data_IF_239125156465
#
_entry.id   IF_239125156465
#
_cell.length_a   1.000
_cell.length_b   1.000
_cell.length_c   1.000
_cell.angle_alpha   90.00
_cell.angle_beta   90.00
_cell.angle_gamma   90.00
#
_symmetry.space_group_name_H-M   'P 1'
#
loop_
_entity.id
_entity.type
_entity.pdbx_description
1 polymer ?
#
# COMPACT_ATOMS: atom_id res chain seq x y z
N UNK A 1 6.36 18.74 -67.97
CA UNK A 1 7.14 17.62 -67.33
C UNK A 1 8.51 18.34 -67.26
N UNK A 2 9.38 18.57 -66.09
CA UNK A 2 9.31 17.86 -64.71
C UNK A 2 9.41 18.49 -63.74
N UNK A 3 8.81 18.30 -62.30
CA UNK A 3 9.17 18.81 -61.34
C UNK A 3 10.27 18.24 -60.68
N UNK A 4 11.28 19.22 -60.26
CA UNK A 4 12.78 18.56 -59.36
C UNK A 4 12.17 19.20 -58.02
N UNK A 5 11.53 18.91 -56.67
CA UNK A 5 11.13 19.64 -55.61
C UNK A 5 12.35 18.49 -55.06
N UNK A 6 13.04 19.80 -54.07
CA UNK A 6 14.37 19.32 -53.46
C UNK A 6 13.66 18.60 -52.34
N UNK A 7 14.16 17.93 -51.73
CA UNK A 7 14.89 16.72 -50.54
C UNK A 7 13.99 17.11 -49.06
N UNK A 8 13.20 16.71 -49.22
CA UNK A 8 12.90 16.02 -47.48
C UNK A 8 14.32 16.05 -46.22
N UNK A 9 13.94 16.54 -44.93
CA UNK A 9 14.35 16.03 -43.77
C UNK A 9 13.48 16.36 -42.57
N UNK A 10 12.77 15.21 -42.77
CA UNK A 10 11.88 15.24 -41.52
C UNK A 10 12.59 14.25 -40.24
N UNK A 11 13.28 14.79 -39.19
CA UNK A 11 13.97 14.10 -38.34
C UNK A 11 12.52 13.88 -37.24
N UNK A 12 12.34 12.27 -37.40
CA UNK A 12 11.33 11.80 -36.58
C UNK A 12 11.95 11.41 -35.22
N UNK A 13 12.02 12.43 -33.97
CA UNK A 13 12.45 11.59 -32.63
C UNK A 13 11.34 10.68 -32.16
N UNK A 14 11.41 9.50 -31.90
CA UNK A 14 11.12 8.52 -31.69
C UNK A 14 11.14 8.27 -29.88
N UNK A 15 11.16 9.28 -29.28
CA UNK A 15 11.03 9.32 -27.84
C UNK A 15 10.36 8.05 -27.63
N UNK A 16 11.32 6.85 -26.70
CA UNK A 16 10.27 5.76 -26.26
C UNK A 16 9.88 6.49 -25.03
N UNK A 17 8.66 6.66 -25.10
CA UNK A 17 8.23 6.72 -23.07
C UNK A 17 8.47 5.31 -22.60
N UNK A 18 9.27 5.19 -21.10
CA UNK A 18 9.43 4.36 -20.59
C UNK A 18 8.35 4.69 -19.69
N UNK A 19 6.92 3.50 -19.85
CA UNK A 19 5.82 3.77 -19.15
C UNK A 19 6.10 2.79 -18.05
N UNK A 20 6.87 3.20 -16.96
CA UNK A 20 7.10 2.33 -15.76
C UNK A 20 5.74 1.88 -14.97
N UNK A 21 5.37 0.68 -15.50
CA UNK A 21 4.42 0.09 -14.81
C UNK A 21 4.74 0.47 -13.20
N UNK A 22 3.99 1.55 -12.75
CA UNK A 22 3.44 1.41 -11.04
C UNK A 22 2.72 0.68 -10.92
N UNK A 23 3.47 -0.54 -10.55
CA UNK A 23 2.00 -1.64 -9.56
C UNK A 23 1.83 -0.37 -8.85
N UNK A 24 0.12 -0.13 -8.97
CA UNK A 24 -0.70 0.54 -7.74
C UNK A 24 -1.28 -0.96 -6.65
N UNK A 25 -0.67 -0.93 -5.83
CA UNK A 25 -0.59 -1.61 -4.25
C UNK A 25 -1.97 -1.34 -4.15
N UNK A 26 -3.05 -1.90 -4.75
CA UNK A 26 -4.54 -1.44 -4.22
C UNK A 26 -4.89 -2.32 -3.67
N UNK A 27 -4.79 -1.38 -2.18
CA UNK A 27 -5.36 -1.72 -0.99
C UNK A 27 -6.96 -2.18 -1.03
N UNK A 28 -7.21 -2.91 -1.15
CA UNK A 28 -8.80 -3.91 -0.89
C UNK A 28 -9.44 -2.71 -0.63
N UNK A 29 -10.27 -2.41 -0.86
CA UNK A 29 -11.49 -1.27 -0.62
C UNK A 29 -12.62 -2.40 0.07
N UNK A 30 -12.35 -3.38 0.68
CA UNK A 30 -12.93 -4.28 1.79
C UNK A 30 -13.07 -3.42 3.24
N UNK A 31 -14.01 -3.50 3.64
CA UNK A 31 -14.59 -3.26 5.51
C UNK A 31 -12.96 -3.51 5.90
N UNK A 32 -12.33 -2.13 5.95
CA UNK A 32 -11.17 -2.88 6.94
C UNK A 32 -11.94 -3.37 8.35
N UNK A 33 -10.95 -4.58 8.35
CA UNK A 33 -10.95 -5.68 9.55
C UNK A 33 -10.59 -5.23 10.90
N UNK A 34 -11.54 -5.14 11.66
CA UNK A 34 -11.53 -4.30 13.03
C UNK A 34 -11.15 -5.43 13.90
N UNK A 35 -9.96 -5.47 14.85
CA UNK A 35 -9.75 -6.29 15.74
C UNK A 35 -9.50 -5.53 17.25
N UNK A 36 -10.22 -6.38 18.00
CA UNK A 36 -10.47 -5.49 19.93
C UNK A 36 -9.31 -6.74 20.10
N UNK A 37 -8.64 -6.00 21.04
CA UNK A 37 -7.47 -6.37 22.19
C UNK A 37 -8.11 -5.81 22.78
N UNK A 38 -7.82 -6.80 24.25
CA UNK A 38 -8.02 -5.98 25.33
C UNK A 38 -6.90 -6.12 26.50
N UNK A 39 -6.70 -5.41 27.04
CA UNK A 39 -5.42 -5.00 27.94
C UNK A 39 -5.80 -5.40 29.23
N UNK A 40 -5.19 -6.46 29.93
CA UNK A 40 -5.43 -6.72 31.80
C UNK A 40 -4.37 -7.17 31.72
N UNK A 41 -3.53 -6.92 33.21
CA UNK A 41 -3.29 -7.58 33.95
C UNK A 41 -1.30 -7.97 32.99
N UNK A 42 -0.97 -6.87 32.37
CA UNK A 42 0.34 -6.89 31.67
C UNK A 42 -0.11 -8.08 30.50
N UNK A 43 -1.38 -8.54 29.98
CA UNK A 43 -1.26 -9.35 28.86
C UNK A 43 -2.11 -8.90 28.04
N UNK A 44 -2.52 -9.30 26.46
CA UNK A 44 -3.19 -9.04 25.69
C UNK A 44 -4.04 -10.01 25.73
N UNK A 45 -5.37 -9.75 24.83
CA UNK A 45 -6.07 -10.56 24.42
C UNK A 45 -6.88 -10.23 23.30
N UNK A 46 -6.49 -10.91 22.15
CA UNK A 46 -5.69 -11.94 21.97
C UNK A 46 -4.36 -11.71 22.04
N UNK A 47 -3.08 -12.89 22.85
CA UNK A 47 -2.07 -12.79 22.56
C UNK A 47 -1.50 -12.51 21.01
N UNK A 48 -2.00 -13.30 19.99
CA UNK A 48 -1.65 -13.56 18.74
C UNK A 48 -2.38 -13.19 17.75
N UNK A 49 -1.99 -11.99 17.16
CA UNK A 49 -3.03 -11.56 15.88
C UNK A 49 -2.39 -12.27 14.14
N UNK A 50 -3.01 -12.82 13.48
CA UNK A 50 -3.02 -12.94 12.03
C UNK A 50 -3.68 -12.32 11.40
N UNK A 51 -2.60 -11.65 10.02
CA UNK A 51 -3.22 -11.00 9.52
C UNK A 51 -2.56 -11.61 7.84
N UNK A 52 -3.23 -11.10 6.85
CA UNK A 52 -2.68 -11.17 5.76
C UNK A 52 -2.05 -10.48 4.93
N UNK A 53 -0.66 -10.50 4.39
CA UNK A 53 0.29 -9.56 4.04
C UNK A 53 -0.32 -8.82 2.97
N UNK A 54 0.16 -7.25 3.29
CA UNK A 54 -0.92 -5.96 2.22
C UNK A 54 -2.13 -5.48 3.09
N UNK A 55 -2.63 -6.52 4.31
CA UNK A 55 -3.87 -6.33 4.49
C UNK A 55 -3.82 -4.63 5.95
N UNK A 56 -4.63 -3.76 5.43
CA UNK A 56 -5.09 -2.77 6.27
C UNK A 56 -5.70 -3.24 7.51
N UNK A 57 -5.53 -3.29 8.67
CA UNK A 57 -6.14 -3.57 9.98
C UNK A 57 -6.19 -2.42 10.63
N UNK A 58 -8.01 -2.26 11.57
CA UNK A 58 -7.92 -1.45 12.47
C UNK A 58 -7.79 -2.11 14.02
N UNK A 59 -7.01 -1.83 14.47
CA UNK A 59 -6.56 -2.27 16.06
C UNK A 59 -7.17 -1.30 17.13
N UNK A 60 -8.63 -1.42 17.85
CA UNK A 60 -9.33 -1.36 18.41
C UNK A 60 -8.82 -2.01 20.26
N UNK A 61 -7.60 -0.82 20.72
CA UNK A 61 -7.54 -1.41 22.21
C UNK A 61 -8.20 -0.75 23.34
N UNK A 62 -8.12 -1.61 24.13
CA UNK A 62 -9.51 -1.22 25.57
C UNK A 62 -8.86 -2.01 26.79
N UNK A 63 -8.09 -0.45 27.21
CA UNK A 63 -7.47 -1.22 28.98
C UNK A 63 -8.69 -1.94 29.59
N UNK A 64 -8.71 -2.54 30.70
CA UNK A 64 -9.62 -3.15 31.72
C UNK A 64 -8.98 -2.97 32.86
N UNK A 65 -8.09 -2.42 33.34
CA UNK A 65 -7.68 -1.95 34.20
C UNK A 65 -6.97 -1.17 34.82
N UNK A 66 -5.58 -1.10 34.35
CA UNK A 66 -4.48 0.20 34.71
C UNK A 66 -4.47 0.72 33.04
N UNK A 67 -3.94 1.92 32.99
CA UNK A 67 -3.42 2.10 31.69
C UNK A 67 -2.18 1.30 31.34
N UNK A 68 -2.36 0.99 30.10
CA UNK A 68 -1.42 0.18 29.33
C UNK A 68 -1.20 0.94 27.66
N UNK A 69 0.17 0.80 27.44
CA UNK A 69 0.52 1.15 26.14
C UNK A 69 0.56 -0.45 25.31
N UNK A 70 0.59 0.58 24.05
CA UNK A 70 0.68 -0.50 22.85
C UNK A 70 1.69 -0.55 21.46
N UNK A 71 2.52 -1.01 21.70
CA UNK A 71 3.36 -1.11 20.24
C UNK A 71 4.01 -2.25 19.68
N UNK A 72 3.44 -1.36 18.32
CA UNK A 72 3.92 -2.74 17.06
C UNK A 72 5.21 -2.82 16.90
N UNK A 73 6.14 -3.77 17.14
CA UNK A 73 7.35 -3.59 16.21
C UNK A 73 7.90 -4.56 15.03
N UNK A 74 8.15 -4.65 14.32
CA UNK A 74 8.91 -5.77 13.27
C UNK A 74 9.94 -6.27 13.99
N UNK A 75 9.95 -6.93 13.99
CA UNK A 75 11.12 -8.41 14.73
C UNK A 75 12.21 -8.58 13.27
#
# INVERSE_FOLDING_TARGET
>A
MRRCTSLLFAVAMAGAVLAGTTSALAGTTGSERQINVSARSYAFKPNRIEIVAGETVKIRLKSTDTFHDFAVKIG
#
